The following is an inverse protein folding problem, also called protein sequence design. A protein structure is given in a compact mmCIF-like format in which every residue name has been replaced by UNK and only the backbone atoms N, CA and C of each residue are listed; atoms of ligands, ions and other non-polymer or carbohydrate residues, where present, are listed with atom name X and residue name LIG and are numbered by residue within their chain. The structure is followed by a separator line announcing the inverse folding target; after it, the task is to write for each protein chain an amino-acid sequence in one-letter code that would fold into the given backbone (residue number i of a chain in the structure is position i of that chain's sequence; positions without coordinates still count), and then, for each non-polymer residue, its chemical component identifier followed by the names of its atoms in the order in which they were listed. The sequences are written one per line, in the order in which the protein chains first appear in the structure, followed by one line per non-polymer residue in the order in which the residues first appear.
data_IF_998549761269
#
_entry.id   IF_998549761269
#
_cell.length_a   1.000
_cell.length_b   1.000
_cell.length_c   1.000
_cell.angle_alpha   90.00
_cell.angle_beta   90.00
_cell.angle_gamma   90.00
#
_symmetry.space_group_name_H-M   'P 1'
#
loop_
_entity.id
_entity.type
_entity.pdbx_description
1 polymer ?
#
# COMPACT_ATOMS: atom_id res chain seq x y z
N UNK A 1 10.50 7.79 6.46
CA UNK A 1 8.89 7.49 6.57
C UNK A 1 8.37 7.40 7.61
N UNK A 2 8.51 7.54 9.04
CA UNK A 2 7.88 7.80 9.92
C UNK A 2 6.90 9.29 9.98
N UNK A 3 7.31 10.04 9.79
CA UNK A 3 7.11 11.57 9.88
C UNK A 3 5.94 11.44 8.61
N UNK A 4 6.43 11.14 7.46
CA UNK A 4 5.36 10.76 6.34
C UNK A 4 3.91 10.68 6.40
N UNK A 5 4.21 8.94 6.95
CA UNK A 5 3.32 8.35 7.94
C UNK A 5 2.24 8.55 8.15
N UNK A 6 2.70 9.54 9.43
CA UNK A 6 1.99 10.65 10.26
C UNK A 6 1.87 11.83 9.53
N UNK A 7 1.94 12.81 8.72
CA UNK A 7 1.55 13.55 8.50
C UNK A 7 0.39 13.58 7.26
N UNK A 8 0.70 11.97 6.92
CA UNK A 8 -0.76 11.77 5.32
C UNK A 8 -1.61 11.25 6.67
N UNK A 9 -1.52 10.54 7.97
CA UNK A 9 -2.74 9.85 8.40
C UNK A 9 -3.38 10.76 9.31
N UNK A 10 -3.10 12.46 9.38
CA UNK A 10 -3.72 13.13 9.91
C UNK A 10 -4.22 14.18 9.11
N UNK A 11 -3.87 13.97 7.97
CA UNK A 11 -4.34 14.97 6.81
C UNK A 11 -5.93 14.71 6.90
N UNK A 12 -6.82 15.88 6.45
CA UNK A 12 -8.46 15.58 6.15
C UNK A 12 -8.79 16.28 4.89
N UNK A 13 -9.72 14.91 4.00
CA UNK A 13 -10.10 15.77 3.17
C UNK A 13 -10.61 17.06 2.87
N UNK A 14 -11.31 17.75 3.70
CA UNK A 14 -11.56 19.27 4.16
C UNK A 14 -10.47 20.30 4.27
N UNK A 15 -9.47 19.72 4.69
CA UNK A 15 -8.19 21.04 4.61
C UNK A 15 -7.34 21.62 3.52
N UNK A 16 -8.18 22.88 3.12
CA UNK A 16 -7.30 23.15 1.71
C UNK A 16 -5.96 23.26 1.46
N UNK A 17 -5.47 22.50 2.96
CA UNK A 17 -3.52 22.38 2.75
C UNK A 17 -3.42 21.04 2.76
N UNK A 18 -2.48 20.22 1.42
CA UNK A 18 -2.22 18.82 1.36
C UNK A 18 -0.68 18.92 2.14
N UNK A 19 -0.56 17.73 2.12
CA UNK A 19 0.54 17.63 2.72
C UNK A 19 1.99 17.47 1.66
N UNK A 20 2.88 18.63 1.57
CA UNK A 20 3.83 18.25 0.92
C UNK A 20 5.20 17.25 1.11
N UNK A 21 5.41 16.23 0.65
CA UNK A 21 6.59 15.29 1.24
C UNK A 21 8.32 15.80 1.26
N UNK A 22 8.11 16.15 0.05
CA UNK A 22 9.67 17.10 0.52
C UNK A 22 9.85 18.15 1.24
N UNK A 23 9.30 18.88 1.51
CA UNK A 23 9.20 19.99 2.13
C UNK A 23 9.16 19.46 4.14
N UNK A 24 8.27 18.51 4.15
CA UNK A 24 8.07 18.65 5.30
C UNK A 24 9.84 17.30 5.71
N UNK A 25 10.09 16.75 4.83
CA UNK A 25 11.65 15.93 4.52
C UNK A 25 12.49 16.77 5.05
N UNK A 26 12.83 18.27 4.46
CA UNK A 26 13.49 19.38 4.41
C UNK A 26 13.30 19.64 5.36
N UNK A 27 12.07 20.12 6.30
CA UNK A 27 11.74 21.23 7.43
C UNK A 27 12.30 20.02 8.81
N UNK A 28 12.14 18.58 8.30
CA UNK A 28 12.57 17.66 9.62
C UNK A 28 14.01 17.93 9.86
N UNK A 29 14.85 17.49 8.25
CA UNK A 29 15.99 17.58 8.13
C UNK A 29 16.77 18.80 8.83
N UNK A 30 16.12 20.37 8.41
CA UNK A 30 16.97 21.38 8.69
C UNK A 30 16.79 21.59 10.31
N UNK A 31 16.03 21.05 10.85
CA UNK A 31 15.26 21.14 12.54
C UNK A 31 16.60 20.32 12.97
N UNK A 32 16.69 19.35 12.86
CA UNK A 32 18.02 17.99 13.14
C UNK A 32 19.39 18.79 12.90
N UNK A 33 19.31 19.57 11.83
CA UNK A 33 20.96 19.93 11.39
C UNK A 33 20.90 21.51 12.77
N UNK A 34 19.83 22.44 12.82
CA UNK A 34 19.90 23.43 13.57
C UNK A 34 20.14 22.62 14.97
N UNK A 35 19.25 21.63 15.47
CA UNK A 35 19.16 20.93 16.70
C UNK A 35 20.60 20.27 17.32
N UNK A 36 21.40 19.83 16.21
CA UNK A 36 22.89 19.11 16.63
C UNK A 36 23.91 20.45 16.92
N UNK A 37 23.74 21.76 16.68
CA UNK A 37 24.60 22.38 16.69
C UNK A 37 23.84 23.07 18.37
N UNK A 38 22.75 22.89 18.70
CA UNK A 38 22.29 22.69 20.34
C UNK A 38 22.79 21.72 20.97
N UNK A 39 23.83 20.93 20.32
CA UNK A 39 23.40 19.04 21.47
C UNK A 39 22.17 18.46 21.60
N UNK A 40 20.93 18.67 20.66
CA UNK A 40 19.50 18.34 20.64
C UNK A 40 20.07 16.93 20.10
N UNK A 41 19.14 15.88 21.09
CA UNK A 41 18.56 14.51 20.43
C UNK A 41 18.00 14.98 18.64
N UNK A 42 18.32 13.96 18.30
CA UNK A 42 17.21 14.05 17.01
C UNK A 42 15.93 14.08 17.37
N UNK A 43 15.47 15.07 16.57
CA UNK A 43 13.63 15.11 16.73
C UNK A 43 12.90 14.32 15.21
N UNK A 44 11.62 13.53 15.47
CA UNK A 44 10.87 13.34 14.09
C UNK A 44 9.51 13.86 14.79
N UNK A 45 8.44 13.04 14.34
CA UNK A 45 6.79 13.67 13.99
C UNK A 45 6.75 12.62 15.53
N UNK A 46 5.28 12.99 16.21
CA UNK A 46 5.29 11.80 16.96
C UNK A 46 3.16 11.95 17.07
N UNK A 47 3.15 10.73 16.38
CA UNK A 47 1.80 10.28 15.91
C UNK A 47 0.78 11.05 17.28
N UNK A 48 0.88 10.62 18.34
CA UNK A 48 0.32 10.68 19.44
C UNK A 48 0.20 12.17 20.04
N UNK A 49 1.15 13.25 19.79
CA UNK A 49 1.71 14.39 19.92
C UNK A 49 0.85 15.18 18.98
N UNK A 50 1.10 14.99 17.85
CA UNK A 50 0.45 15.76 16.38
C UNK A 50 -1.13 15.37 16.68
N UNK A 51 -2.06 14.00 17.01
CA UNK A 51 -3.28 14.01 17.16
C UNK A 51 -3.57 14.45 18.13
N UNK A 52 -2.91 14.91 19.67
CA UNK A 52 -3.38 15.81 20.58
C UNK A 52 -3.35 17.19 20.36
N UNK A 53 -2.71 17.63 19.49
CA UNK A 53 -2.44 18.78 19.25
C UNK A 53 -4.03 19.20 18.25
N UNK A 54 -4.48 18.54 17.47
CA UNK A 54 -5.21 18.39 16.48
C UNK A 54 -6.91 18.03 17.34
N UNK A 55 -6.74 17.55 18.38
CA UNK A 55 -7.76 18.12 19.31
C UNK A 55 -7.87 18.54 20.27
N UNK A 56 -6.81 18.97 20.66
CA UNK A 56 -7.09 20.23 21.09
C UNK A 56 -7.67 21.97 20.23
N UNK A 57 -7.31 21.64 18.54
CA UNK A 57 -8.00 22.23 17.80
C UNK A 57 -6.85 23.57 17.62
N UNK A 58 -5.84 22.80 17.76
CA UNK A 58 -4.31 23.78 16.83
C UNK A 58 -4.76 24.22 15.46
N UNK A 59 -4.88 25.05 15.15
CA UNK A 59 -4.96 25.82 13.46
C UNK A 59 -3.35 25.69 12.78
N UNK A 60 -2.43 26.17 13.96
CA UNK A 60 -1.04 26.73 12.89
C UNK A 60 -0.19 26.19 14.07
N UNK A 61 0.96 25.97 13.38
CA UNK A 61 2.12 25.71 14.19
C UNK A 61 2.86 26.41 15.06
N UNK A 62 2.13 28.13 14.93
CA UNK A 62 2.96 28.75 16.21
C UNK A 62 2.08 28.15 17.53
N UNK A 63 1.21 27.39 17.36
CA UNK A 63 0.77 26.91 18.56
C UNK A 63 1.69 25.63 19.30
N UNK A 64 2.60 25.16 18.55
CA UNK A 64 3.44 24.19 18.65
C UNK A 64 4.77 25.14 19.35
N UNK A 65 4.85 26.15 18.80
CA UNK A 65 5.94 27.04 19.81
C UNK A 65 5.26 27.28 21.17
N UNK A 66 4.02 27.95 21.65
CA UNK A 66 3.90 27.96 22.27
C UNK A 66 4.14 27.04 23.24
N UNK A 67 3.31 25.63 22.81
CA UNK A 67 3.64 24.74 23.70
C UNK A 67 5.19 24.70 24.05
N UNK A 68 5.79 24.06 23.49
CA UNK A 68 7.11 23.97 23.68
C UNK A 68 7.95 25.00 24.50
N UNK A 69 7.28 26.41 24.67
CA UNK A 69 8.01 27.44 25.60
C UNK A 69 7.57 26.99 27.10
N UNK A 70 6.05 26.62 27.13
CA UNK A 70 5.33 26.49 28.41
C UNK A 70 5.85 25.24 28.96
N UNK A 71 5.96 24.06 27.57
CA UNK A 71 7.30 23.28 28.15
C UNK A 71 8.32 23.02 28.98
N UNK A 72 8.96 24.02 28.60
CA UNK A 72 10.61 24.65 29.06
C UNK A 72 10.51 25.17 29.93
N UNK A 73 9.04 26.07 30.79
CA UNK A 73 8.70 26.61 32.16
C UNK A 73 8.48 26.01 32.62
N UNK A 74 7.36 24.84 31.84
CA UNK A 74 6.47 23.31 33.12
C UNK A 74 8.33 22.52 33.97
N UNK A 75 9.26 22.45 33.07
CA UNK A 75 10.04 21.76 33.48
C UNK A 75 11.30 22.08 34.04
N UNK A 76 11.27 23.65 34.67
CA UNK A 76 11.64 24.20 35.32
C UNK A 76 11.01 24.55 36.17
N UNK A 77 10.40 24.41 36.47
CA UNK A 77 9.58 24.68 37.68
C UNK A 77 8.90 23.43 38.56
N UNK A 78 9.01 22.61 37.83
CA UNK A 78 8.29 21.20 38.32
C UNK A 78 9.36 20.25 38.28
N UNK A 79 10.71 20.32 37.81
CA UNK A 79 11.59 19.02 37.56
C UNK A 79 12.20 19.08 39.18
N UNK A 80 12.29 20.24 39.59
CA UNK A 80 13.25 19.90 41.17
C UNK A 80 11.82 18.84 42.31
N UNK A 81 10.51 19.01 42.07
CA UNK A 81 9.41 18.26 42.57
C UNK A 81 9.27 16.94 42.15
N UNK A 82 9.98 16.14 40.67
CA UNK A 82 9.45 15.07 40.87
C UNK A 82 10.92 14.30 40.82
N UNK A 83 12.30 15.09 41.48
CA UNK A 83 13.78 14.92 41.85
C UNK A 83 13.14 14.49 43.48
N UNK A 84 12.50 15.44 44.42
CA UNK A 84 12.11 14.64 45.42
C UNK A 84 10.94 13.57 45.53
N UNK A 85 10.01 13.69 44.62
CA UNK A 85 9.01 12.61 44.53
C UNK A 85 8.80 12.05 43.47
N UNK A 86 9.46 10.84 43.12
CA UNK A 86 9.48 10.62 41.93
C UNK A 86 8.05 9.48 41.26
N UNK A 87 7.76 9.62 39.91
CA UNK A 87 6.73 9.08 39.45
C UNK A 87 7.08 7.91 39.29
N UNK A 88 5.27 6.98 39.54
CA UNK A 88 6.14 5.41 39.96
C UNK A 88 6.03 4.89 38.67
N UNK A 89 6.50 4.11 37.98
CA UNK A 89 6.45 3.61 36.74
C UNK A 89 5.35 3.28 36.24
N UNK A 90 4.44 2.12 37.44
CA UNK A 90 3.24 2.08 36.91
C UNK A 90 2.74 3.38 36.35
N UNK A 91 2.69 4.05 36.89
CA UNK A 91 1.66 5.33 36.12
C UNK A 91 1.98 5.50 34.76
N UNK A 92 3.00 5.81 34.68
CA UNK A 92 4.16 5.98 33.63
C UNK A 92 3.11 5.31 32.35
N UNK A 93 3.58 4.14 32.74
CA UNK A 93 3.54 2.21 31.80
C UNK A 93 1.60 2.34 31.43
N UNK A 94 0.98 2.82 32.94
CA UNK A 94 -0.09 2.90 32.32
C UNK A 94 -0.56 4.04 31.37
N UNK A 95 -0.36 5.79 31.60
CA UNK A 95 -0.15 6.48 30.69
C UNK A 95 -0.22 6.00 29.11
N UNK A 96 1.23 5.35 28.72
CA UNK A 96 1.08 4.81 27.77
C UNK A 96 0.50 3.93 26.99
N UNK A 97 -0.14 2.85 27.76
CA UNK A 97 -0.92 1.76 27.64
C UNK A 97 -2.40 2.45 26.85
N UNK A 98 -3.04 3.67 27.33
CA UNK A 98 -4.38 4.29 27.51
C UNK A 98 -3.73 5.03 26.30
N UNK A 99 -2.56 5.63 26.07
CA UNK A 99 -2.54 6.24 24.98
C UNK A 99 -2.37 5.55 23.59
N UNK A 100 -1.54 4.65 23.72
CA UNK A 100 -0.97 3.38 22.43
C UNK A 100 -3.07 2.67 22.22
N UNK A 101 -3.50 2.33 23.29
CA UNK A 101 -5.16 2.06 22.78
C UNK A 101 -5.51 2.52 22.17
N UNK A 102 -6.04 3.90 21.85
CA UNK A 102 -6.78 4.85 20.60
C UNK A 102 -6.29 4.65 19.92
N UNK A 103 -5.11 4.32 19.21
CA UNK A 103 -4.37 3.81 18.25
C UNK A 103 -4.28 2.47 17.02
N UNK A 104 -5.57 1.64 17.82
CA UNK A 104 -5.71 0.16 17.53
C UNK A 104 -7.35 0.57 16.62
N UNK A 105 -6.80 0.29 15.14
CA UNK A 105 -7.49 0.66 14.28
C UNK A 105 -8.02 -0.77 14.12
N UNK A 106 -8.84 -1.28 15.21
CA UNK A 106 -9.87 -2.72 14.80
C UNK A 106 -10.44 -2.45 13.64
N UNK A 107 -11.25 -1.83 13.34
CA UNK A 107 -12.19 -1.60 12.06
C UNK A 107 -11.72 -1.91 10.94
N UNK A 108 -10.49 -1.22 10.95
CA UNK A 108 -9.60 -1.39 9.20
C UNK A 108 -9.41 -2.94 8.76
N UNK A 109 -8.79 -3.76 10.23
CA UNK A 109 -8.19 -4.90 10.31
C UNK A 109 -9.66 -5.86 9.81
N UNK A 110 -10.37 -5.59 10.19
CA UNK A 110 -11.58 -6.27 9.76
C UNK A 110 -12.01 -6.34 8.25
N UNK A 111 -12.39 -5.03 8.00
CA UNK A 111 -12.09 -5.03 6.94
C UNK A 111 -11.47 -5.57 5.60
N UNK A 112 -9.58 -5.50 5.52
CA UNK A 112 -8.92 -6.09 5.17
C UNK A 112 -9.09 -7.43 5.28
N UNK A 113 -9.23 -8.03 6.58
CA UNK A 113 -9.57 -9.31 6.16
C UNK A 113 -11.08 -10.01 5.39
N UNK A 114 -11.84 -9.17 5.16
CA UNK A 114 -13.20 -9.23 4.80
C UNK A 114 -12.53 -9.35 3.05
N UNK A 115 -12.20 -8.52 2.35
CA UNK A 115 -11.82 -7.95 1.39
C UNK A 115 -10.60 -8.50 0.74
N UNK A 116 -9.73 -8.79 1.64
CA UNK A 116 -8.11 -8.90 0.91
C UNK A 116 -7.48 -9.76 1.88
N UNK A 117 -7.44 -11.03 2.10
CA UNK A 117 -6.90 -12.02 3.16
C UNK A 117 -5.45 -12.24 2.92
N UNK A 118 -4.52 -12.05 1.94
CA UNK A 118 -3.30 -12.22 1.82
C UNK A 118 -2.94 -10.69 2.31
N UNK A 119 -3.49 -9.70 2.08
CA UNK A 119 -2.70 -8.76 2.64
C UNK A 119 -2.77 -8.16 4.52
N UNK A 120 -3.85 -9.32 5.05
CA UNK A 120 -4.03 -9.33 6.18
C UNK A 120 -3.04 -10.48 6.67
N UNK A 121 -2.49 -11.27 6.02
CA UNK A 121 -2.21 -12.43 6.73
C UNK A 121 -0.45 -11.68 6.86
N UNK A 122 0.05 -10.61 5.79
CA UNK A 122 1.06 -9.51 5.91
C UNK A 122 1.20 -9.08 6.99
N UNK A 123 -0.05 -8.42 7.25
CA UNK A 123 -0.07 -7.42 8.50
C UNK A 123 0.20 -8.15 9.84
N UNK A 124 -0.55 -9.84 9.58
CA UNK A 124 -0.63 -10.23 11.23
C UNK A 124 1.33 -11.03 10.91
N UNK A 125 1.58 -11.28 10.45
CA UNK A 125 3.08 -11.77 10.16
C UNK A 125 4.37 -10.61 10.33
N UNK A 126 3.81 -9.13 9.68
CA UNK A 126 4.53 -8.07 10.44
C UNK A 126 4.45 -7.89 12.14
N UNK A 127 3.11 -7.54 12.55
CA UNK A 127 2.84 -7.46 13.71
C UNK A 127 3.45 -8.64 14.73
N UNK A 128 3.18 -9.74 14.18
CA UNK A 128 3.87 -10.94 15.25
C UNK A 128 5.81 -10.99 15.11
N UNK A 129 5.99 -10.73 14.16
CA UNK A 129 7.62 -10.38 13.93
C UNK A 129 7.94 -9.58 15.01
N UNK A 130 7.39 -8.33 14.36
CA UNK A 130 8.17 -6.71 15.25
C UNK A 130 7.69 -7.23 16.97
N UNK A 131 6.46 -7.59 17.58
CA UNK A 131 6.70 -8.35 18.56
C UNK A 131 8.08 -9.24 19.27
N UNK A 132 7.99 -10.23 18.26
CA UNK A 132 9.27 -10.97 18.73
C UNK A 132 10.72 -11.05 18.51
N UNK A 133 10.51 -10.13 17.19
CA UNK A 133 12.04 -9.88 16.59
C UNK A 133 12.63 -8.32 17.03
N UNK A 134 11.83 -7.61 17.07
CA UNK A 134 11.54 -5.90 18.03
C UNK A 134 11.48 -5.30 16.32
N UNK A 135 11.18 -4.06 16.41
CA UNK A 135 10.74 -2.98 15.03
C UNK A 135 11.52 -3.28 14.35
N UNK A 136 12.83 -2.89 14.25
CA UNK A 136 13.83 -2.89 13.21
C UNK A 136 14.02 -4.41 11.85
N UNK A 137 13.67 -5.84 12.47
CA UNK A 137 13.67 -7.01 12.17
C UNK A 137 12.30 -6.71 11.25
N UNK A 138 11.21 -6.72 12.55
CA UNK A 138 9.56 -6.56 12.13
C UNK A 138 9.21 -5.83 10.40
N UNK A 139 9.83 -4.71 10.61
CA UNK A 139 9.55 -3.55 9.53
C UNK A 139 10.26 -4.28 7.93
N UNK A 140 12.04 -4.81 8.71
CA UNK A 140 12.10 -5.32 7.11
C UNK A 140 11.40 -6.66 6.78
N UNK A 141 10.72 -7.49 7.55
CA UNK A 141 10.54 -8.19 6.91
C UNK A 141 8.54 -7.83 6.64
N UNK A 142 8.24 -7.12 6.97
CA UNK A 142 6.98 -6.40 6.33
C UNK A 142 7.25 -6.03 5.01
N UNK A 143 8.42 -5.16 4.96
CA UNK A 143 8.62 -4.41 3.62
C UNK A 143 8.93 -5.53 2.50
N UNK A 144 9.87 -6.47 3.24
CA UNK A 144 10.21 -7.48 2.08
C UNK A 144 8.70 -8.42 1.55
N UNK A 145 7.88 -8.64 2.11
CA UNK A 145 6.72 -9.30 2.09
C UNK A 145 5.65 -8.82 1.26
N UNK A 146 5.67 -7.41 1.49
CA UNK A 146 4.84 -6.94 0.30
C UNK A 146 5.47 -6.28 -0.44
N UNK A 147 6.82 -6.19 -1.24
CA UNK A 147 7.83 -6.37 -1.52
C UNK A 147 7.45 -8.09 -3.26
N UNK A 148 7.61 -9.04 -2.05
CA UNK A 148 7.25 -10.20 -2.54
C UNK A 148 5.61 -10.40 -3.11
N UNK A 149 4.62 -9.75 -2.57
CA UNK A 149 3.52 -9.63 -2.88
C UNK A 149 3.36 -9.13 -4.14
N UNK A 150 3.79 -7.99 -4.42
CA UNK A 150 4.10 -6.45 -5.63
C UNK A 150 4.07 -7.69 -6.78
N UNK A 151 5.75 -8.23 -6.71
CA UNK A 151 6.30 -9.13 -7.88
C UNK A 151 5.08 -10.44 -7.93
N UNK A 152 4.56 -10.73 -6.96
CA UNK A 152 3.08 -11.77 -7.32
C UNK A 152 2.33 -11.40 -8.23
N UNK A 153 1.55 -10.54 -7.58
CA UNK A 153 0.56 -10.13 -8.40
C UNK A 153 0.94 -9.27 -9.73
N UNK A 154 2.05 -8.99 -10.01
CA UNK A 154 2.42 -8.78 -10.96
C UNK A 154 2.46 -9.54 -12.08
N UNK A 155 3.60 -10.35 -11.74
CA UNK A 155 3.99 -11.58 -13.09
C UNK A 155 2.87 -12.95 -12.84
N UNK A 156 1.00 -12.54 -12.45
CA UNK A 156 0.09 -13.18 -12.70
C UNK A 156 -1.17 -12.34 -12.88
N UNK A 157 -0.87 -11.70 -13.68
CA UNK A 157 -2.33 -10.44 -13.80
C UNK A 157 -3.36 -10.98 -14.54
N UNK A 158 -4.52 -10.69 -14.20
CA UNK A 158 -5.76 -11.08 -14.32
C UNK A 158 -6.01 -11.40 -16.09
N UNK A 159 -6.62 -11.93 -16.53
CA UNK A 159 -6.50 -12.60 -18.02
C UNK A 159 -8.12 -13.53 -17.89
N UNK A 160 -8.69 -12.79 -19.11
CA UNK A 160 -10.29 -13.47 -19.01
C UNK A 160 -10.74 -13.71 -20.63
N UNK A 161 -11.33 -14.74 -20.75
CA UNK A 161 -11.46 -14.84 -22.01
C UNK A 161 -13.30 -14.13 -22.34
N UNK A 162 -13.24 -13.72 -23.52
CA UNK A 162 -14.82 -12.44 -23.54
C UNK A 162 -15.89 -13.39 -24.06
N UNK A 163 -17.11 -13.20 -23.87
CA UNK A 163 -18.16 -13.58 -24.69
C UNK A 163 -18.46 -12.48 -25.17
N UNK A 164 -19.70 -12.81 -26.31
CA UNK A 164 -20.03 -11.94 -26.63
C UNK A 164 -21.84 -11.77 -26.33
N UNK A 165 -22.17 -10.25 -26.01
CA UNK A 165 -23.38 -9.88 -25.37
C UNK A 165 -24.56 -9.01 -26.50
N UNK A 166 -25.78 -9.00 -26.76
CA UNK A 166 -26.30 -8.14 -27.40
C UNK A 166 -26.12 -8.43 -29.12
N UNK A 167 -25.58 -9.59 -29.50
CA UNK A 167 -25.59 -9.82 -30.82
C UNK A 167 -24.06 -9.17 -31.20
N UNK A 168 -23.32 -9.38 -30.60
CA UNK A 168 -22.20 -8.91 -30.87
C UNK A 168 -21.45 -7.41 -30.94
N UNK A 169 -22.42 -6.97 -30.00
CA UNK A 169 -22.13 -5.30 -29.93
C UNK A 169 -21.32 -5.40 -28.80
N UNK A 170 -21.26 -5.98 -27.88
CA UNK A 170 -20.46 -5.71 -26.46
C UNK A 170 -19.72 -7.18 -26.39
N UNK A 171 -18.73 -7.17 -26.02
CA UNK A 171 -17.80 -8.52 -25.29
C UNK A 171 -17.18 -8.04 -23.52
N UNK A 172 -17.74 -9.04 -22.78
CA UNK A 172 -17.34 -9.39 -21.12
C UNK A 172 -16.98 -10.87 -21.35
N UNK A 173 -16.29 -10.67 -19.90
CA UNK A 173 -15.71 -11.77 -19.18
C UNK A 173 -17.31 -12.93 -19.23
N UNK A 174 -16.76 -14.12 -19.73
CA UNK A 174 -17.72 -14.78 -19.24
C UNK A 174 -17.80 -15.56 -18.30
N UNK A 175 -16.86 -15.70 -17.40
CA UNK A 175 -17.21 -16.12 -15.91
C UNK A 175 -18.09 -14.96 -14.45
N UNK A 176 -18.36 -13.91 -15.31
CA UNK A 176 -19.10 -13.07 -14.62
C UNK A 176 -20.68 -12.73 -14.80
N UNK A 177 -20.67 -12.82 -16.36
CA UNK A 177 -21.64 -12.42 -17.23
C UNK A 177 -22.20 -13.55 -17.90
N UNK A 178 -23.10 -14.37 -17.33
CA UNK A 178 -23.56 -15.89 -17.78
C UNK A 178 -24.40 -15.16 -19.06
N UNK A 179 -24.96 -14.30 -19.92
CA UNK A 179 -25.57 -14.01 -20.82
C UNK A 179 -24.28 -14.11 -22.18
N UNK A 180 -23.05 -14.25 -21.72
CA UNK A 180 -22.42 -14.18 -22.38
C UNK A 180 -22.05 -14.96 -23.53
N UNK A 181 -22.38 -15.08 -25.15
CA UNK A 181 -22.02 -16.32 -25.63
C UNK A 181 -20.15 -16.34 -26.14
N UNK A 182 -20.34 -17.75 -26.16
CA UNK A 182 -18.53 -17.79 -26.76
C UNK A 182 -19.12 -18.43 -28.19
N UNK A 183 -18.03 -18.26 -28.68
CA UNK A 183 -18.28 -19.02 -30.11
C UNK A 183 -17.09 -19.83 -30.43
N UNK A 184 -17.20 -21.16 -30.92
CA UNK A 184 -16.27 -22.32 -31.21
C UNK A 184 -15.30 -21.83 -31.74
N UNK A 185 -15.62 -21.13 -33.12
CA UNK A 185 -14.23 -20.79 -34.10
C UNK A 185 -13.37 -19.06 -33.88
N UNK A 186 -14.06 -18.72 -32.97
CA UNK A 186 -12.85 -17.75 -32.40
C UNK A 186 -12.73 -17.50 -31.13
N UNK A 187 -11.58 -17.15 -30.51
CA UNK A 187 -11.13 -16.91 -29.37
C UNK A 187 -11.25 -16.09 -28.77
N UNK A 188 -11.67 -14.75 -27.70
CA UNK A 188 -11.01 -13.67 -27.60
C UNK A 188 -11.18 -13.67 -26.75
N UNK A 189 -10.38 -12.93 -26.18
CA UNK A 189 -9.24 -12.95 -24.61
C UNK A 189 -8.73 -11.57 -24.31
N UNK A 190 -8.60 -10.92 -22.83
CA UNK A 190 -8.35 -9.67 -22.23
C UNK A 190 -6.84 -10.31 -21.42
N UNK A 191 -6.03 -9.42 -21.64
CA UNK A 191 -5.38 -9.25 -20.87
C UNK A 191 -4.74 -7.87 -20.03
N UNK A 192 -5.42 -8.01 -18.71
CA UNK A 192 -5.78 -6.74 -18.12
C UNK A 192 -3.82 -6.12 -17.29
N UNK A 193 -3.27 -5.90 -17.80
CA UNK A 193 -1.92 -5.49 -17.69
C UNK A 193 -0.55 -5.26 -18.77
N UNK A 194 0.36 -4.25 -18.68
CA UNK A 194 1.09 -3.96 -19.10
C UNK A 194 2.08 -5.97 -19.72
N UNK A 195 2.69 -5.92 -20.38
CA UNK A 195 2.85 -6.67 -20.78
C UNK A 195 4.40 -6.90 -21.07
N UNK A 196 5.42 -7.59 -19.81
CA UNK A 196 7.00 -7.30 -20.04
C UNK A 196 7.43 -8.25 -19.43
N UNK A 197 8.75 -8.68 -19.22
CA UNK A 197 9.24 -9.83 -19.11
C UNK A 197 9.32 -10.87 -18.00
N UNK A 198 8.43 -9.96 -16.70
CA UNK A 198 7.79 -11.10 -15.35
C UNK A 198 6.81 -11.83 -15.43
N UNK A 199 5.47 -11.24 -16.80
CA UNK A 199 4.54 -12.04 -17.35
C UNK A 199 4.61 -12.72 -18.55
N UNK A 200 5.42 -12.38 -19.35
CA UNK A 200 5.19 -12.68 -20.61
C UNK A 200 5.22 -14.43 -20.98
N UNK A 201 5.30 -15.42 -19.16
CA UNK A 201 5.28 -16.76 -19.58
C UNK A 201 4.25 -17.11 -19.19
N UNK A 202 3.40 -16.28 -18.65
CA UNK A 202 2.21 -16.55 -18.04
C UNK A 202 1.27 -16.30 -18.86
N UNK A 203 1.51 -15.44 -19.86
CA UNK A 203 0.02 -14.90 -20.81
C UNK A 203 0.51 -15.77 -21.82
N UNK A 204 1.48 -16.22 -22.14
CA UNK A 204 1.83 -17.86 -23.54
C UNK A 204 0.96 -18.77 -22.73
N UNK A 205 1.59 -18.98 -21.59
CA UNK A 205 0.92 -20.53 -20.71
C UNK A 205 -0.64 -20.18 -20.62
N UNK A 206 -1.02 -19.34 -20.21
CA UNK A 206 -2.74 -19.30 -20.25
C UNK A 206 -3.21 -19.17 -21.37
N UNK A 207 -2.79 -18.22 -22.96
CA UNK A 207 -3.19 -18.28 -24.06
C UNK A 207 -3.45 -19.81 -24.55
N UNK A 208 -2.47 -21.04 -24.62
CA UNK A 208 -2.30 -21.77 -24.78
C UNK A 208 -3.41 -22.84 -24.10
N UNK A 209 -3.27 -22.88 -22.68
CA UNK A 209 -4.13 -23.31 -22.10
C UNK A 209 -5.79 -23.50 -22.22
N UNK A 210 -6.02 -22.36 -23.13
CA UNK A 210 -7.36 -21.93 -23.86
C UNK A 210 -7.23 -22.27 -24.55
N UNK A 211 -6.48 -22.75 -25.49
CA UNK A 211 -6.32 -22.95 -27.52
C UNK A 211 -6.20 -24.21 -27.01
N UNK A 212 -5.80 -25.33 -25.99
CA UNK A 212 -5.74 -26.62 -26.01
C UNK A 212 -7.25 -27.11 -25.71
N UNK A 213 -7.71 -26.40 -24.64
CA UNK A 213 -9.53 -26.41 -24.14
C UNK A 213 -10.47 -26.80 -25.22
N UNK A 214 -9.93 -25.78 -26.58
CA UNK A 214 -11.14 -25.87 -27.71
C UNK A 214 -10.67 -27.06 -28.71
N UNK A 215 -11.84 -27.24 -29.38
CA UNK A 215 -11.84 -28.10 -30.83
C UNK A 215 -10.59 -26.92 -31.82
N UNK A 216 -9.24 -28.06 -31.84
CA UNK A 216 -8.26 -27.52 -32.65
C UNK A 216 -8.88 -27.03 -34.58
N UNK A 217 -9.79 -27.96 -34.79
CA UNK A 217 -10.61 -27.99 -36.28
C UNK A 217 -11.41 -26.99 -36.34
N UNK A 218 -12.27 -26.02 -35.08
CA UNK A 218 -13.36 -25.59 -34.96
C UNK A 218 -12.66 -23.80 -34.79
N UNK A 219 -11.34 -24.11 -34.73
CA UNK A 219 -11.04 -22.44 -34.06
C UNK A 219 -10.05 -21.94 -35.04
N UNK A 220 -10.46 -20.86 -35.43
CA UNK A 220 -9.93 -20.30 -36.75
C UNK A 220 -9.32 -18.90 -36.18
N UNK A 221 -9.76 -18.01 -35.51
CA UNK A 221 -9.60 -16.87 -34.92
C UNK A 221 -8.91 -16.62 -33.65
N UNK A 222 -7.81 -16.25 -33.16
CA UNK A 222 -7.48 -15.78 -31.81
C UNK A 222 -7.24 -14.42 -31.95
N UNK A 223 -8.01 -13.75 -31.28
CA UNK A 223 -8.18 -12.25 -30.62
C UNK A 223 -8.06 -11.95 -29.19
N UNK A 224 -6.67 -11.10 -29.32
CA UNK A 224 -6.31 -10.14 -27.90
C UNK A 224 -6.95 -8.94 -28.23
N UNK A 225 -7.94 -8.50 -27.10
CA UNK A 225 -8.62 -7.29 -26.84
C UNK A 225 -6.98 -7.01 -26.18
N UNK A 226 -6.64 -6.13 -26.31
CA UNK A 226 -5.36 -4.91 -26.02
C UNK A 226 -5.73 -3.82 -25.64
N UNK A 227 -6.76 -3.43 -24.85
CA UNK A 227 -7.38 -2.03 -24.58
C UNK A 227 -7.11 -2.16 -23.27
N UNK A 228 -6.51 -2.99 -22.56
CA UNK A 228 -5.87 -2.93 -21.31
C UNK A 228 -4.39 -2.85 -21.56
N UNK A 229 -3.65 -3.36 -22.76
CA UNK A 229 -2.34 -3.13 -22.41
C UNK A 229 -2.07 -1.55 -22.83
N UNK A 230 -1.28 -1.23 -22.05
CA UNK A 230 -0.90 0.62 -22.02
C UNK A 230 0.66 0.32 -22.71
N UNK A 231 1.14 -0.98 -21.81
CA UNK A 231 2.75 -1.18 -22.61
C UNK A 231 2.85 -2.13 -22.84
N UNK A 232 3.86 -2.44 -23.79
CA UNK A 232 4.31 -3.34 -24.24
C UNK A 232 6.37 -3.07 -23.86
N UNK A 233 6.72 -4.16 -23.42
CA UNK A 233 8.57 -3.88 -23.13
C UNK A 233 9.18 -4.80 -24.55
N UNK A 234 10.44 -4.61 -24.77
CA UNK A 234 11.24 -5.69 -25.91
C UNK A 234 10.98 -6.99 -25.77
N UNK A 235 10.87 -7.38 -24.97
CA UNK A 235 10.08 -8.85 -24.47
C UNK A 235 9.48 -9.31 -24.73
N UNK A 236 8.29 -8.73 -24.44
CA UNK A 236 6.87 -8.65 -24.88
C UNK A 236 6.42 -8.52 -26.47
N UNK A 237 7.23 -7.31 -26.91
CA UNK A 237 6.87 -7.87 -28.52
C UNK A 237 7.66 -9.11 -28.86
N UNK A 238 8.66 -9.51 -28.34
CA UNK A 238 9.34 -10.42 -29.31
C UNK A 238 8.20 -11.66 -29.03
N UNK A 239 7.95 -11.95 -27.90
CA UNK A 239 6.40 -12.88 -27.37
C UNK A 239 5.73 -13.08 -28.34
N UNK A 240 5.01 -12.23 -28.47
CA UNK A 240 3.82 -12.06 -29.16
C UNK A 240 4.36 -12.40 -30.67
N UNK A 241 5.27 -11.69 -31.50
CA UNK A 241 5.86 -12.50 -32.81
C UNK A 241 6.09 -13.45 -32.80
N UNK A 242 6.46 -14.25 -31.75
CA UNK A 242 6.57 -15.44 -31.39
C UNK A 242 5.26 -16.37 -31.56
N UNK A 243 4.41 -15.96 -30.58
CA UNK A 243 3.19 -16.50 -30.61
C UNK A 243 2.08 -16.78 -31.92
N UNK A 244 2.56 -14.91 -32.77
CA UNK A 244 1.52 -15.19 -33.80
C UNK A 244 2.12 -15.64 -35.35
N UNK A 245 3.54 -16.40 -34.96
CA UNK A 245 4.05 -17.14 -36.25
C UNK A 245 3.96 -18.38 -35.46
N UNK A 246 3.53 -18.90 -34.49
CA UNK A 246 3.52 -20.28 -33.84
C UNK A 246 1.72 -20.83 -33.90
N UNK A 247 0.77 -19.47 -34.25
CA UNK A 247 -0.48 -19.74 -34.66
C UNK A 247 -1.16 -19.36 -35.98
N UNK A 248 0.22 -18.87 -37.04
CA UNK A 248 -0.28 -19.55 -38.57
C UNK A 248 0.38 -20.33 -39.10
#
# INVERSE_FOLDING_TARGET
VGTMSICKSLENPTDKVTTQPNSELIAVGVANLVGSLCRAFPVSASFSRSAAFREAGAKTQVSAVFSSLFIGVAILAVAPLFISYPLPKVLLSAIIIVSVSGLFKYAEMKVLYAHNKREFYILLTTFLATLTLGVQEGLMIGVTLSILMMIYNTTSPHMTELGSIQNGKLYRNISRFTEAHVRDDVLIFRFDAPIYFANKDYFVSALYRWIKQRDMQALQFVVLDAESINTVDSTGVIMLQQVIENLQ
#
